data_IF_379465919065
#
_entry.id   IF_379465919065
#
_cell.length_a   1.000
_cell.length_b   1.000
_cell.length_c   1.000
_cell.angle_alpha   90.00
_cell.angle_beta   90.00
_cell.angle_gamma   90.00
#
_symmetry.space_group_name_H-M   'P 1'
#
loop_
_entity.id
_entity.type
_entity.pdbx_description
1 polymer ?
#
# COMPACT_ATOMS: atom_id res chain seq x y z
N UNK A 1 4.22 -9.00 -4.11
CA UNK A 1 3.54 -7.46 -4.38
C UNK A 1 4.72 -5.94 -4.15
N UNK A 2 5.32 -6.45 -2.95
CA UNK A 2 6.98 -5.27 -2.70
C UNK A 2 7.67 -5.70 -3.77
N UNK A 3 8.18 -6.86 -4.07
CA UNK A 3 9.31 -7.61 -5.04
C UNK A 3 8.92 -7.18 -6.75
N UNK A 4 7.92 -7.32 -6.94
CA UNK A 4 7.41 -6.73 -8.12
C UNK A 4 7.46 -4.99 -8.31
N UNK A 5 7.48 -4.29 -7.58
CA UNK A 5 7.87 -2.58 -7.36
C UNK A 5 9.47 -2.25 -8.35
N UNK A 6 10.31 -3.51 -7.64
CA UNK A 6 11.68 -3.25 -8.27
C UNK A 6 11.59 -3.20 -9.62
N UNK A 7 10.78 -3.81 -10.93
CA UNK A 7 10.37 -4.21 -11.57
C UNK A 7 10.29 -2.94 -12.22
N UNK A 8 10.12 -1.40 -11.57
CA UNK A 8 8.91 -0.57 -11.90
C UNK A 8 10.17 0.56 -12.68
N UNK A 9 11.67 0.35 -11.84
CA UNK A 9 12.66 1.26 -12.39
C UNK A 9 12.99 0.67 -14.05
N UNK A 10 12.89 -1.06 -14.17
CA UNK A 10 13.07 -1.19 -15.15
C UNK A 10 11.83 -1.01 -16.36
N UNK A 11 10.92 -0.91 -15.73
CA UNK A 11 9.81 -0.42 -17.10
C UNK A 11 9.35 0.52 -17.56
N UNK A 12 9.85 1.65 -16.36
CA UNK A 12 10.16 3.35 -16.54
C UNK A 12 11.35 3.71 -17.85
N UNK A 13 12.44 3.17 -17.35
CA UNK A 13 13.33 3.08 -18.48
C UNK A 13 13.32 2.44 -19.40
N UNK A 14 12.74 1.87 -19.90
CA UNK A 14 12.32 1.04 -21.30
C UNK A 14 11.43 1.28 -22.46
N UNK A 15 10.18 2.15 -20.75
CA UNK A 15 8.98 2.06 -21.74
C UNK A 15 8.20 3.42 -21.18
N UNK A 16 8.91 4.11 -20.07
CA UNK A 16 8.23 5.76 -19.89
C UNK A 16 7.09 5.13 -18.96
N UNK A 17 6.16 6.65 -18.92
CA UNK A 17 5.45 6.93 -17.69
C UNK A 17 3.57 6.22 -18.68
N UNK A 18 3.39 5.96 -19.51
CA UNK A 18 2.15 5.37 -20.13
C UNK A 18 2.39 3.37 -19.59
N UNK A 19 3.53 3.35 -19.39
CA UNK A 19 4.16 1.72 -19.24
C UNK A 19 3.15 1.42 -17.62
N UNK A 20 4.16 2.32 -16.98
CA UNK A 20 3.94 2.17 -15.63
C UNK A 20 2.76 2.22 -14.93
N UNK A 21 2.10 2.96 -15.70
CA UNK A 21 0.54 3.65 -15.32
C UNK A 21 -0.03 2.19 -15.83
N UNK A 22 0.18 1.23 -16.83
CA UNK A 22 -0.82 0.28 -17.58
C UNK A 22 -0.25 -0.49 -16.32
N UNK A 23 1.10 -1.05 -16.36
CA UNK A 23 1.80 -2.19 -15.48
C UNK A 23 1.34 -2.56 -14.29
N UNK A 24 1.19 -0.89 -13.67
CA UNK A 24 1.05 -1.17 -12.11
C UNK A 24 -0.41 -1.35 -11.64
N UNK A 25 -1.34 -0.50 -13.04
CA UNK A 25 -2.75 -1.00 -12.73
C UNK A 25 -3.21 -2.15 -12.79
N UNK A 26 -2.34 -2.81 -13.65
CA UNK A 26 -3.05 -4.76 -13.93
C UNK A 26 -2.14 -5.05 -12.95
N UNK A 27 -1.00 -4.69 -12.57
CA UNK A 27 -0.38 -5.65 -11.47
C UNK A 27 -1.55 -5.41 -9.71
N UNK A 28 -1.52 -4.35 -9.49
CA UNK A 28 -2.70 -3.68 -8.77
C UNK A 28 -4.49 -4.58 -8.77
N UNK A 29 -5.25 -4.96 -9.90
CA UNK A 29 -5.72 -5.51 -10.28
C UNK A 29 -5.51 -7.07 -10.14
N UNK A 30 -4.57 -7.48 -10.73
CA UNK A 30 -4.34 -8.89 -10.18
C UNK A 30 -4.04 -9.38 -9.12
N UNK A 31 -3.40 -8.06 -8.16
CA UNK A 31 -3.43 -8.59 -6.57
C UNK A 31 -4.59 -8.24 -6.04
N UNK A 32 -5.66 -7.70 -6.38
CA UNK A 32 -6.82 -7.81 -5.65
C UNK A 32 -7.53 -9.03 -5.78
N UNK A 33 -7.34 -9.45 -6.66
CA UNK A 33 -8.07 -10.59 -7.44
C UNK A 33 -7.23 -12.03 -6.48
N UNK A 34 -5.97 -12.16 -6.28
CA UNK A 34 -5.48 -13.03 -6.00
C UNK A 34 -5.00 -13.22 -4.96
N UNK A 35 -5.13 -12.11 -4.18
CA UNK A 35 -4.93 -11.54 -2.71
C UNK A 35 -5.93 -11.92 -1.64
N UNK A 36 -6.67 -12.86 -2.13
CA UNK A 36 -7.86 -13.10 -1.17
C UNK A 36 -8.20 -12.22 -0.18
N UNK A 37 -8.61 -10.40 -0.42
CA UNK A 37 -8.92 -9.49 0.55
C UNK A 37 -7.93 -9.25 1.56
N UNK A 38 -6.72 -9.52 1.48
CA UNK A 38 -5.37 -9.06 2.10
C UNK A 38 -4.81 -7.63 2.05
N UNK A 39 -4.30 -7.30 2.65
CA UNK A 39 -3.89 -5.75 2.59
C UNK A 39 -2.90 -5.70 2.27
N UNK A 40 -2.16 -4.98 1.21
CA UNK A 40 -0.94 -4.77 1.30
C UNK A 40 -0.18 -3.11 0.83
N UNK A 41 -1.43 -2.28 1.38
CA UNK A 41 -0.76 -1.14 1.94
C UNK A 41 -0.91 -1.02 3.10
N UNK A 42 -0.36 -0.53 3.85
CA UNK A 42 -0.45 -0.54 5.49
C UNK A 42 -1.12 0.77 5.76
N UNK A 43 -1.39 2.04 5.27
CA UNK A 43 -2.24 3.21 4.98
C UNK A 43 -4.02 2.53 5.70
N UNK A 44 -3.85 2.07 5.06
CA UNK A 44 -5.90 1.60 5.39
C UNK A 44 -5.83 1.00 6.58
N UNK A 45 -5.18 0.19 7.02
CA UNK A 45 -4.19 -0.62 8.02
C UNK A 45 -4.50 0.06 9.59
N UNK A 46 -3.36 1.22 9.22
CA UNK A 46 -3.59 2.70 10.33
C UNK A 46 -4.76 3.35 10.63
N UNK A 47 -5.65 3.29 9.45
CA UNK A 47 -7.41 3.94 9.79
C UNK A 47 -8.04 2.45 9.91
N UNK A 48 -7.94 1.34 9.90
CA UNK A 48 -9.11 0.37 10.68
C UNK A 48 -8.79 0.24 11.91
N UNK A 49 -7.68 0.51 12.71
CA UNK A 49 -6.90 0.83 13.88
C UNK A 49 -7.37 1.52 14.96
N UNK A 50 -6.76 2.81 14.20
CA UNK A 50 -7.45 4.26 14.71
C UNK A 50 -9.08 4.25 14.79
N UNK A 51 -9.38 4.50 13.64
CA UNK A 51 -11.23 4.00 13.99
C UNK A 51 -11.81 2.95 14.68
N UNK A 52 -11.00 1.87 15.32
CA UNK A 52 -11.57 0.90 16.43
C UNK A 52 -12.19 -0.34 15.25
N UNK A 53 -11.79 -0.75 13.77
CA UNK A 53 -12.21 -1.77 13.49
C UNK A 53 -11.01 -3.01 13.44
N UNK A 54 -10.14 -2.67 14.01
CA UNK A 54 -9.23 -3.91 13.82
C UNK A 54 -8.31 -4.14 15.13
N UNK A 55 -8.66 -4.94 15.53
CA UNK A 55 -7.94 -5.11 17.67
C UNK A 55 -6.40 -5.02 17.08
N UNK A 56 -5.44 -4.60 18.42
CA UNK A 56 -4.23 -4.37 18.26
C UNK A 56 -3.36 -5.74 17.76
N UNK A 57 -3.76 -6.66 18.52
CA UNK A 57 -2.91 -8.22 17.96
C UNK A 57 -3.11 -8.66 16.40
N UNK A 58 -4.29 -8.01 15.84
CA UNK A 58 -4.36 -8.37 14.31
C UNK A 58 -3.75 -7.13 13.55
N UNK A 59 -3.74 -6.03 14.21
CA UNK A 59 -2.87 -4.70 13.41
C UNK A 59 -1.31 -5.03 13.45
N UNK A 60 -0.91 -5.91 14.97
CA UNK A 60 0.49 -6.27 14.85
C UNK A 60 0.81 -7.00 13.99
N UNK A 61 0.22 -8.55 13.79
CA UNK A 61 -0.21 -9.25 13.26
C UNK A 61 0.32 -9.01 11.63
N UNK A 62 -0.32 -8.49 10.88
CA UNK A 62 -0.72 -7.92 9.55
C UNK A 62 0.93 -7.15 9.58
N UNK A 63 0.80 -5.92 10.23
CA UNK A 63 1.59 -5.00 10.07
C UNK A 63 3.73 -5.68 10.34
N UNK A 64 3.31 -6.81 10.92
CA UNK A 64 4.68 -7.55 10.86
C UNK A 64 5.06 -8.39 9.77
N UNK A 65 4.12 -8.74 9.04
CA UNK A 65 3.99 -10.16 8.25
C UNK A 65 4.25 -9.01 6.51
N UNK A 66 3.71 -7.64 6.62
CA UNK A 66 4.34 -6.77 5.83
C UNK A 66 5.22 -6.16 5.77
N UNK A 67 6.08 -6.33 6.99
CA UNK A 67 7.54 -5.62 7.09
C UNK A 67 8.54 -6.78 6.69
N UNK A 68 8.42 -7.95 7.28
CA UNK A 68 9.02 -8.94 6.82
C UNK A 68 8.77 -9.29 5.08
N UNK A 69 7.83 -9.46 4.61
CA UNK A 69 7.45 -9.05 3.17
C UNK A 69 8.25 -8.52 2.56
N UNK A 70 8.36 -7.11 3.04
CA UNK A 70 9.07 -5.78 2.71
C UNK A 70 10.99 -5.68 2.50
N UNK A 71 11.21 -6.64 4.02
CA UNK A 71 12.90 -6.90 3.87
C UNK A 71 13.26 -7.57 3.05
N UNK A 72 12.06 -9.44 2.78
CA UNK A 72 12.84 -10.57 1.80
C UNK A 72 12.64 -9.43 -0.07
N UNK A 73 11.62 -8.71 0.03
CA UNK A 73 11.74 -8.25 -1.51
C UNK A 73 12.82 -7.88 -2.58
N UNK A 74 13.64 -7.45 -2.14
CA UNK A 74 15.08 -6.86 -2.65
C UNK A 74 15.61 -8.14 -3.20
N UNK A 75 15.90 -9.41 -2.23
CA UNK A 75 16.55 -10.57 -1.97
C UNK A 75 15.79 -11.11 -3.41
N UNK A 76 13.90 -11.53 -3.34
CA UNK A 76 13.52 -12.53 -3.96
C UNK A 76 13.55 -11.23 -5.92
N UNK A 77 13.86 -9.92 -5.85
CA UNK A 77 14.35 -9.37 -7.06
C UNK A 77 15.37 -9.50 -7.46
N UNK A 78 16.35 -9.57 -6.80
CA UNK A 78 17.95 -9.84 -7.32
C UNK A 78 17.82 -10.98 -7.84
N UNK A 79 17.56 -12.02 -7.12
CA UNK A 79 17.32 -13.65 -7.17
C UNK A 79 16.91 -14.04 -8.59
N UNK A 80 15.93 -13.10 -8.87
CA UNK A 80 14.71 -13.33 -10.04
C UNK A 80 15.76 -12.61 -11.38
N UNK A 81 15.90 -11.32 -11.08
CA UNK A 81 17.25 -10.58 -12.23
C UNK A 81 18.07 -11.59 -12.29
N UNK A 82 18.85 -12.38 -11.13
CA UNK A 82 20.33 -13.09 -11.64
C UNK A 82 19.65 -14.59 -12.32
N UNK A 83 18.36 -15.42 -11.83
CA UNK A 83 17.97 -16.34 -12.92
C UNK A 83 17.94 -15.73 -14.43
N UNK A 84 17.35 -14.55 -14.95
CA UNK A 84 16.62 -13.86 -16.03
C UNK A 84 17.75 -13.19 -16.32
N UNK A 85 18.95 -12.90 -15.83
CA UNK A 85 20.11 -11.79 -16.64
C UNK A 85 20.78 -12.68 -18.03
N UNK A 86 20.70 -14.08 -18.25
CA UNK A 86 21.13 -14.15 -19.28
C UNK A 86 20.56 -13.92 -20.98
N UNK A 87 19.07 -13.33 -20.47
CA UNK A 87 18.03 -13.18 -21.39
C UNK A 87 17.47 -11.71 -21.38
N UNK A 88 18.17 -11.28 -20.92
CA UNK A 88 18.03 -9.87 -20.45
C UNK A 88 19.08 -8.58 -19.79
N UNK A 89 19.25 -8.43 -20.89
CA UNK A 89 20.16 -6.67 -20.70
C UNK A 89 20.34 -6.10 -19.44
N UNK A 90 18.46 -5.92 -19.50
CA UNK A 90 18.19 -4.79 -18.28
C UNK A 90 18.00 -5.16 -17.11
N UNK A 91 17.92 -7.02 -16.55
CA UNK A 91 17.92 -7.80 -15.46
C UNK A 91 19.22 -7.98 -15.22
N UNK A 92 20.12 -8.01 -16.17
CA UNK A 92 21.89 -8.09 -15.81
C UNK A 92 22.46 -6.84 -15.41
N UNK A 93 22.06 -5.27 -16.00
CA UNK A 93 22.27 -4.80 -15.36
C UNK A 93 22.03 -4.36 -13.73
N UNK A 94 21.01 -4.70 -13.12
CA UNK A 94 20.01 -4.33 -12.17
C UNK A 94 20.80 -5.38 -11.10
N UNK A 95 21.15 -6.37 -11.85
CA UNK A 95 21.70 -7.81 -10.62
C UNK A 95 23.12 -7.71 -10.66
N UNK A 96 23.58 -6.61 -11.14
CA UNK A 96 24.89 -6.10 -11.21
C UNK A 96 25.07 -4.42 -10.46
N UNK A 97 23.54 -4.06 -10.39
CA UNK A 97 23.85 -2.92 -9.26
C UNK A 97 23.53 -2.41 -8.58
N UNK A 98 24.05 -2.64 -7.06
CA UNK A 98 23.72 -3.04 -5.87
C UNK A 98 23.89 -1.60 -4.99
N UNK A 99 23.73 -0.23 -5.83
CA UNK A 99 23.87 0.79 -5.34
C UNK A 99 22.61 1.23 -5.32
N UNK A 100 21.99 1.99 -4.19
CA UNK A 100 20.48 2.33 -4.29
C UNK A 100 20.27 3.88 -3.58
N UNK A 101 20.72 5.12 -4.62
CA UNK A 101 20.40 6.52 -4.53
C UNK A 101 19.29 7.12 -4.20
N UNK A 102 18.73 8.09 -3.40
CA UNK A 102 17.59 8.59 -3.69
C UNK A 102 17.97 9.37 -3.85
N UNK A 103 16.89 10.21 -5.10
CA UNK A 103 16.98 11.61 -6.05
C UNK A 103 15.60 12.34 -5.91
N UNK A 104 15.42 12.83 -5.07
CA UNK A 104 14.08 13.74 -5.27
C UNK A 104 14.14 15.21 -6.27
N UNK A 105 12.86 14.80 -6.89
CA UNK A 105 13.28 16.12 -8.33
C UNK A 105 12.75 17.81 -7.60
N UNK A 106 12.20 17.61 -6.53
CA UNK A 106 11.71 18.89 -5.91
C UNK A 106 12.24 18.85 -4.38
N UNK A 107 11.88 19.56 -4.10
CA UNK A 107 12.46 20.46 -2.62
C UNK A 107 12.34 19.89 -1.56
N UNK A 108 12.35 19.55 -0.20
CA UNK A 108 11.91 18.80 0.65
C UNK A 108 10.79 19.68 1.05
N UNK A 109 10.07 20.30 1.02
CA UNK A 109 8.72 20.56 1.55
C UNK A 109 7.54 20.54 0.08
N UNK A 110 7.89 20.59 -0.69
CA UNK A 110 6.99 19.96 -1.62
C UNK A 110 7.01 18.82 -1.74
N UNK A 111 8.15 17.46 -1.58
CA UNK A 111 8.40 16.19 -1.61
C UNK A 111 6.75 15.64 -0.09
N UNK A 112 7.19 16.28 1.24
CA UNK A 112 6.11 16.25 1.96
C UNK A 112 4.97 16.90 1.71
N UNK A 113 4.75 17.88 1.26
CA UNK A 113 3.33 18.40 0.63
C UNK A 113 2.43 17.39 0.20
N UNK A 114 3.19 16.65 -1.04
CA UNK A 114 2.80 15.91 -2.38
C UNK A 114 2.83 14.53 -1.19
N UNK A 115 3.35 14.03 0.04
CA UNK A 115 2.86 12.78 -0.18
C UNK A 115 1.79 13.15 0.80
N UNK A 116 1.15 13.84 1.76
CA UNK A 116 0.49 13.93 2.66
C UNK A 116 -0.97 15.01 1.82
N UNK A 117 -0.96 15.74 0.90
CA UNK A 117 -2.08 15.71 -0.16
C UNK A 117 -2.58 14.52 -0.95
N UNK A 118 -1.17 14.29 -1.77
CA UNK A 118 -1.13 12.69 -2.28
C UNK A 118 -2.19 11.71 -1.60
N UNK A 119 -1.93 11.46 -0.46
CA UNK A 119 -1.93 10.27 0.61
C UNK A 119 -4.02 10.92 0.35
N UNK A 120 -4.19 11.67 1.13
CA UNK A 120 -5.51 12.41 1.53
C UNK A 120 -6.72 12.37 -0.17
N UNK A 121 -6.25 13.04 -1.17
CA UNK A 121 -7.03 12.73 -2.18
C UNK A 121 -7.23 11.51 -2.63
N UNK A 122 -6.26 10.04 -2.66
CA UNK A 122 -6.24 9.04 -2.79
C UNK A 122 -6.79 8.72 -1.91
N UNK A 123 -7.22 8.58 -0.94
CA UNK A 123 -8.51 8.01 0.26
C UNK A 123 -9.42 8.69 -0.24
N UNK A 124 -9.60 9.82 -0.50
CA UNK A 124 -11.18 10.41 -0.99
C UNK A 124 -11.37 9.62 -2.15
N UNK A 125 -10.82 9.86 -3.42
CA UNK A 125 -10.78 9.22 -4.67
C UNK A 125 -11.42 7.51 -4.25
N UNK A 126 -10.95 6.60 -3.48
CA UNK A 126 -10.51 5.89 -3.56
C UNK A 126 -11.84 5.49 -2.50
N UNK A 127 -12.15 6.30 -1.69
CA UNK A 127 -13.98 6.65 -0.83
C UNK A 127 -15.24 6.51 -2.18
N UNK A 128 -15.26 7.54 -2.80
CA UNK A 128 -15.93 7.87 -3.93
C UNK A 128 -16.40 6.48 -4.84
N UNK A 129 -15.16 6.03 -5.31
CA UNK A 129 -15.27 5.04 -6.43
C UNK A 129 -16.04 3.55 -5.49
N UNK A 130 -15.36 3.09 -4.22
CA UNK A 130 -15.97 2.52 -3.28
C UNK A 130 -17.82 2.47 -3.11
N UNK A 131 -17.97 4.10 -3.47
CA UNK A 131 -19.63 3.99 -3.23
C UNK A 131 -20.37 3.80 -4.84
N UNK A 132 -19.52 3.62 -5.29
CA UNK A 132 -20.43 3.45 -6.67
C UNK A 132 -19.88 1.78 -7.51
N UNK A 133 -20.81 0.95 -7.38
CA UNK A 133 -20.29 -0.41 -7.43
C UNK A 133 -20.08 -0.38 -8.80
N UNK A 134 -20.24 0.21 -9.84
CA UNK A 134 -19.55 0.16 -11.26
C UNK A 134 -18.25 0.58 -11.42
N UNK A 135 -18.45 1.37 -11.01
CA UNK A 135 -16.49 1.78 -10.92
C UNK A 135 -15.69 1.71 -9.71
N UNK A 136 -15.73 0.51 -8.60
CA UNK A 136 -14.86 -0.02 -7.85
C UNK A 136 -13.69 -0.83 -8.68
N UNK A 137 -14.01 -1.15 -10.05
CA UNK A 137 -12.83 -1.77 -10.80
C UNK A 137 -11.71 -0.96 -10.97
N UNK A 138 -11.96 0.17 -10.90
CA UNK A 138 -11.24 1.61 -11.42
C UNK A 138 -9.70 2.24 -10.34
N UNK A 139 -10.36 1.60 -9.20
CA UNK A 139 -9.50 1.73 -7.38
C UNK A 139 -8.08 1.31 -8.09
N UNK A 140 -7.61 -0.08 -9.11
CA UNK A 140 -6.29 0.09 -9.14
C UNK A 140 -5.83 1.03 -10.17
N UNK A 141 -6.52 1.73 -11.17
CA UNK A 141 -6.03 2.65 -11.81
C UNK A 141 -5.98 3.97 -11.34
N UNK A 142 -7.19 4.18 -10.75
CA UNK A 142 -6.92 5.49 -9.88
C UNK A 142 -5.44 6.02 -9.04
N UNK A 143 -5.56 4.74 -8.34
CA UNK A 143 -3.78 4.15 -7.80
C UNK A 143 -2.87 4.47 -8.45
N UNK A 144 -2.52 3.62 -9.56
CA UNK A 144 -2.10 3.59 -10.73
C UNK A 144 -1.45 5.04 -11.25
N UNK A 145 -2.40 6.05 -11.37
CA UNK A 145 -2.53 7.43 -11.69
C UNK A 145 -1.48 8.10 -10.92
N UNK A 146 -2.29 8.20 -9.73
CA UNK A 146 -1.20 9.07 -8.72
C UNK A 146 0.15 8.75 -8.59
N UNK A 147 0.78 7.36 -8.13
CA UNK A 147 1.95 6.76 -8.66
C UNK A 147 2.46 7.19 -9.67
N UNK A 148 1.99 6.89 -10.76
CA UNK A 148 2.47 7.41 -12.10
C UNK A 148 2.93 9.05 -12.19
N UNK A 149 1.54 9.88 -11.42
CA UNK A 149 1.99 11.52 -11.07
C UNK A 149 3.26 11.25 -10.32
N UNK A 150 3.32 10.94 -9.41
CA UNK A 150 4.05 10.85 -8.11
C UNK A 150 5.56 10.71 -8.78
N UNK A 151 5.78 9.69 -9.54
CA UNK A 151 6.69 9.45 -10.19
C UNK A 151 7.35 10.58 -10.71
N UNK A 152 6.42 11.22 -11.57
CA UNK A 152 6.60 12.33 -12.65
C UNK A 152 6.95 13.51 -11.50
N UNK A 153 6.25 14.31 -10.60
CA UNK A 153 6.71 15.07 -10.18
C UNK A 153 7.75 15.49 -8.92
N UNK A 154 7.23 14.60 -8.04
CA UNK A 154 8.65 14.39 -7.02
C UNK A 154 9.84 13.33 -7.51
N UNK A 155 9.44 12.46 -8.03
CA UNK A 155 10.23 11.03 -8.46
C UNK A 155 10.53 9.81 -7.94
N UNK A 156 10.05 10.17 -6.11
CA UNK A 156 9.58 8.69 -5.38
C UNK A 156 8.70 9.04 -4.77
N UNK A 157 7.90 7.89 -5.26
CA UNK A 157 5.97 7.76 -4.38
C UNK A 157 6.32 7.18 -3.11
N UNK A 158 5.76 7.63 -1.88
CA UNK A 158 5.31 7.18 -0.88
C UNK A 158 4.21 6.73 -0.35
N UNK A 159 3.26 6.50 -1.17
CA UNK A 159 1.80 6.65 -0.83
C UNK A 159 1.42 5.00 -0.06
N UNK A 160 2.33 4.30 0.15
CA UNK A 160 2.64 2.97 0.90
C UNK A 160 4.07 3.26 1.70
N UNK A 161 3.95 2.80 2.90
CA UNK A 161 5.14 3.09 3.71
C UNK A 161 5.51 2.02 3.55
N UNK A 162 5.02 0.68 3.29
CA UNK A 162 5.82 -0.73 3.15
C UNK A 162 6.35 -1.08 2.16
N UNK A 163 5.84 -0.30 0.97
CA UNK A 163 6.21 -0.56 -0.23
C UNK A 163 8.30 0.85 -0.56
N UNK A 164 7.43 1.73 0.31
CA UNK A 164 8.51 2.88 0.37
C UNK A 164 9.82 2.11 1.19
N UNK A 165 9.71 1.59 2.56
CA UNK A 165 10.34 0.83 3.16
C UNK A 165 11.11 -0.59 2.58
N UNK A 166 10.30 -1.28 1.60
CA UNK A 166 11.26 -2.01 1.00
C UNK A 166 11.91 -1.93 -0.22
N UNK A 167 11.70 -0.67 -0.70
CA UNK A 167 12.85 -0.22 -2.02
C UNK A 167 13.46 1.29 -1.31
N UNK A 168 13.42 1.51 -0.47
CA UNK A 168 14.35 3.37 0.17
C UNK A 168 15.02 3.17 1.24
N UNK A 169 14.61 2.13 2.15
CA UNK A 169 15.20 2.39 3.47
C UNK A 169 16.50 1.69 3.31
N UNK A 170 17.68 2.51 4.03
CA UNK A 170 19.09 2.34 3.88
C UNK A 170 19.62 2.53 2.65
N UNK A 171 19.00 3.44 1.61
CA UNK A 171 19.33 4.10 0.15
C UNK A 171 19.84 5.29 0.75
N UNK A 172 21.26 5.75 -0.05
CA UNK A 172 21.91 6.77 0.02
C UNK A 172 21.27 8.47 -0.13
N UNK A 173 21.05 8.94 1.02
CA UNK A 173 20.17 10.45 0.30
C UNK A 173 19.02 10.56 1.39
N UNK A 174 18.80 9.93 2.31
CA UNK A 174 17.89 10.22 3.34
C UNK A 174 18.58 9.39 4.52
N UNK A 175 18.30 10.20 5.58
CA UNK A 175 18.25 9.58 6.77
C UNK A 175 17.34 8.99 7.73
N UNK A 176 17.41 8.40 8.47
CA UNK A 176 16.03 7.23 9.07
C UNK A 176 15.50 8.07 9.93
N UNK A 177 15.67 9.15 9.98
CA UNK A 177 14.72 9.91 10.75
C UNK A 177 13.56 10.40 9.73
N UNK A 178 14.84 11.26 9.10
CA UNK A 178 14.00 12.10 7.78
C UNK A 178 12.91 11.10 6.92
N UNK A 179 13.56 9.79 6.73
CA UNK A 179 12.78 9.08 6.00
C UNK A 179 11.92 8.23 6.65
N UNK A 180 11.88 8.06 7.91
CA UNK A 180 10.38 7.51 9.06
C UNK A 180 9.21 8.81 8.71
N UNK A 181 9.72 10.25 8.81
CA UNK A 181 8.51 11.57 8.47
C UNK A 181 8.02 11.24 7.43
N UNK A 182 9.11 11.06 6.42
CA UNK A 182 8.48 11.52 5.01
C UNK A 182 7.67 10.41 4.39
N UNK A 183 7.83 9.17 4.71
CA UNK A 183 7.51 7.66 3.96
C UNK A 183 6.64 7.23 5.14
N UNK A 184 6.73 7.21 6.15
CA UNK A 184 5.23 6.80 7.00
C UNK A 184 4.62 8.10 7.37
N UNK A 185 4.80 8.76 8.25
CA UNK A 185 3.99 10.03 9.18
C UNK A 185 3.36 10.71 7.69
N UNK A 186 3.98 10.92 7.25
CA UNK A 186 3.40 12.28 5.52
C UNK A 186 2.42 11.13 4.85
N UNK A 187 2.48 10.15 4.62
CA UNK A 187 1.55 9.21 4.15
C UNK A 187 -0.13 9.00 4.79
N UNK A 188 0.76 8.27 6.16
CA UNK A 188 -0.80 7.91 6.88
C UNK A 188 -1.43 9.14 7.55
N UNK A 189 -0.93 10.29 7.84
CA UNK A 189 -1.49 11.64 8.35
C UNK A 189 -1.91 11.86 6.71
N UNK A 190 -2.18 12.06 5.85
CA UNK A 190 -2.38 12.81 4.74
C UNK A 190 -3.90 11.62 4.48
N UNK A 191 -3.17 9.93 4.49
CA UNK A 191 -4.67 8.92 4.60
C UNK A 191 -5.88 9.11 5.54
N UNK A 192 -5.30 9.49 6.48
CA UNK A 192 -6.36 9.45 7.70
C UNK A 192 -7.20 10.71 7.67
N UNK A 193 -6.00 12.19 7.73
CA UNK A 193 -7.01 13.31 7.56
C UNK A 193 -8.43 12.98 5.90
N UNK A 194 -8.10 12.14 5.33
CA UNK A 194 -8.73 11.82 4.07
C UNK A 194 -10.17 11.08 4.60
N UNK A 195 -9.71 10.23 5.09
CA UNK A 195 -10.92 8.75 6.06
C UNK A 195 -11.63 10.03 6.80
N UNK A 196 -10.97 10.97 7.59
CA UNK A 196 -12.06 11.66 8.60
C UNK A 196 -12.81 12.59 7.80
N UNK A 197 -12.18 12.92 6.68
CA UNK A 197 -12.93 14.03 5.73
C UNK A 197 -13.99 13.50 4.87
N UNK A 198 -14.13 11.95 4.57
CA UNK A 198 -15.75 11.16 4.18
C UNK A 198 -16.06 10.90 4.63
N UNK A 199 -16.03 10.99 6.37
CA UNK A 199 -16.73 10.84 7.07
C UNK A 199 -16.96 9.05 7.81
N UNK A 200 -15.47 8.44 8.04
CA UNK A 200 -15.51 7.07 8.38
C UNK A 200 -15.47 7.22 9.50
N UNK A 201 -16.61 6.71 9.97
CA UNK A 201 -17.39 6.36 11.45
C UNK A 201 -16.72 5.37 12.26
N UNK A 202 -16.51 5.16 13.16
CA UNK A 202 -15.83 4.24 14.33
C UNK A 202 -16.51 3.19 14.18
N UNK A 203 -16.38 1.87 15.04
CA UNK A 203 -17.49 1.25 14.91
C UNK A 203 -18.25 1.71 16.21
N UNK A 204 -19.94 1.78 15.68
CA UNK A 204 -20.95 1.96 16.65
C UNK A 204 -20.42 0.68 17.80
N UNK A 205 -20.31 1.60 19.01
CA UNK A 205 -20.40 0.20 19.98
C UNK A 205 -21.51 0.16 20.29
N UNK A 206 -21.63 -1.46 20.13
CA UNK A 206 -23.01 -2.50 20.14
C UNK A 206 -23.12 -2.03 21.68
N UNK A 207 -24.27 -1.68 22.09
CA UNK A 207 -24.94 -2.19 23.77
C UNK A 207 -24.59 -3.06 23.81
N UNK A 208 -24.43 -3.42 25.47
CA UNK A 208 -24.40 -4.46 26.27
C UNK A 208 -25.60 -5.22 25.99
N UNK A 209 -26.67 -4.65 25.49
CA UNK A 209 -28.06 -5.49 25.03
C UNK A 209 -28.09 -6.30 23.83
N UNK A 210 -27.43 -5.50 23.08
CA UNK A 210 -26.98 -5.74 21.39
C UNK A 210 -25.78 -7.10 21.55
N UNK A 211 -25.25 -6.99 22.47
CA UNK A 211 -23.51 -8.20 22.14
C UNK A 211 -24.29 -8.94 22.36
N UNK A 212 -25.19 -9.05 24.06
CA UNK A 212 -26.21 -10.48 24.56
C UNK A 212 -27.05 -11.15 23.77
N UNK A 213 -27.68 -10.28 23.04
CA UNK A 213 -28.40 -10.58 21.87
C UNK A 213 -27.92 -11.44 20.78
N UNK A 214 -27.17 -10.63 20.00
CA UNK A 214 -25.56 -11.99 19.35
C UNK A 214 -25.89 -12.94 19.76
N UNK A 215 -25.39 -13.03 20.65
CA UNK A 215 -24.85 -14.10 21.67
C UNK A 215 -25.58 -15.03 21.59
N UNK A 216 -27.07 -14.75 22.06
CA UNK A 216 -28.31 -15.70 22.28
C UNK A 216 -28.78 -16.23 20.86
N UNK A 217 -28.91 -15.56 19.49
CA UNK A 217 -29.07 -16.17 18.76
C UNK A 217 -28.38 -16.62 18.10
N UNK A 218 -26.67 -16.86 18.48
CA UNK A 218 -25.80 -17.97 17.59
C UNK A 218 -25.84 -18.88 18.80
N UNK A 219 -26.09 -18.63 19.81
CA UNK A 219 -26.31 -20.12 21.07
C UNK A 219 -27.19 -20.66 20.34
N UNK A 220 -28.97 -20.42 19.94
CA UNK A 220 -30.10 -21.04 19.52
C UNK A 220 -29.37 -21.57 17.81
N UNK A 221 -28.71 -20.52 17.15
CA UNK A 221 -28.60 -21.31 15.88
C UNK A 221 -27.90 -22.76 15.96
N UNK A 222 -26.53 -22.81 16.93
CA UNK A 222 -25.80 -24.04 17.25
C UNK A 222 -26.72 -25.07 17.93
N UNK A 223 -27.60 -24.54 19.16
CA UNK A 223 -28.53 -25.67 19.41
C UNK A 223 -29.67 -26.18 18.53
N UNK A 224 -30.25 -25.58 17.65
CA UNK A 224 -30.88 -26.14 16.76
C UNK A 224 -30.11 -27.19 15.94
N UNK A 225 -28.75 -26.70 15.19
CA UNK A 225 -28.37 -27.43 14.09
C UNK A 225 -27.69 -28.85 15.37
N UNK A 226 -27.92 -29.04 16.25
CA UNK A 226 -27.53 -30.49 17.19
C UNK A 226 -28.65 -31.55 17.23
N UNK A 227 -29.70 -31.06 16.77
CA UNK A 227 -31.22 -31.78 16.74
C UNK A 227 -31.33 -32.31 15.83
N UNK A 228 -30.93 -31.96 14.46
CA UNK A 228 -30.45 -32.67 13.42
C UNK A 228 -29.94 -33.98 13.51
#
# INVERSE_FOLDING_TARGET
MCTCVYENGIIFKNYGFPAIFLCVGLLLTAGGIFNRGAWTNCAPIFEQFIFGNLGSSKFVTILSAQLIGAAFASKVAYLIWNLTAPYSAAHLENASNLDCVLHYKQSAGIVIGFEIIGAFVVRVVVSLLLNRPALIKLIPFAISAYLTLALYIVGVPGLNPIVATARLYGCQGIDNTSFMILYWFCPVLGWLAGAYFVGQKGPVKKTAKEVKAAKKEKKAAAAAKKSD
#
